data_IF_422568147403
#
_entry.id   IF_422568147403
#
_cell.length_a   1.000
_cell.length_b   1.000
_cell.length_c   1.000
_cell.angle_alpha   90.00
_cell.angle_beta   90.00
_cell.angle_gamma   90.00
#
_symmetry.space_group_name_H-M   'P 1'
#
loop_
_entity.id
_entity.type
_entity.pdbx_description
1 polymer ?
#
# COMPACT_ATOMS: atom_id res chain seq x y z
N UNK A 1 -0.61 -1.81 14.44
CA UNK A 1 0.20 -1.53 15.03
C UNK A 1 -0.38 0.19 15.15
N UNK A 2 -0.72 0.08 16.68
CA UNK A 2 -1.63 1.92 16.83
C UNK A 2 -0.36 2.55 16.59
N UNK A 3 -0.69 3.64 15.92
CA UNK A 3 0.19 5.10 16.08
C UNK A 3 0.72 6.28 17.21
N UNK A 4 1.58 6.60 17.68
CA UNK A 4 1.26 7.29 18.84
C UNK A 4 1.54 8.55 18.51
N UNK A 5 0.76 9.51 19.35
CA UNK A 5 0.30 10.88 18.90
C UNK A 5 1.17 11.64 18.47
N UNK A 6 2.40 11.75 18.07
CA UNK A 6 3.63 12.12 17.15
C UNK A 6 3.37 11.61 16.08
N UNK A 7 3.29 10.43 15.75
CA UNK A 7 3.21 9.67 14.61
C UNK A 7 1.81 10.26 14.05
N UNK A 8 0.75 10.34 14.65
CA UNK A 8 -0.62 10.62 14.63
C UNK A 8 -0.45 12.18 13.95
N UNK A 9 0.13 12.94 14.40
CA UNK A 9 0.02 14.11 13.82
C UNK A 9 1.03 14.16 12.83
N UNK A 10 2.39 13.28 12.31
CA UNK A 10 2.99 13.79 11.42
C UNK A 10 2.30 12.90 10.24
N UNK A 11 1.34 12.27 10.00
CA UNK A 11 1.05 11.14 9.21
C UNK A 11 0.10 11.95 9.19
N UNK A 12 -1.45 12.26 9.54
CA UNK A 12 -2.35 13.10 9.39
C UNK A 12 -2.37 14.29 9.12
N UNK A 13 -1.41 14.97 8.81
CA UNK A 13 -0.74 16.57 8.15
C UNK A 13 -1.95 16.81 7.04
N UNK A 14 -1.87 17.93 6.14
CA UNK A 14 -2.07 18.35 5.03
C UNK A 14 -0.91 18.70 4.14
N UNK A 15 0.07 18.43 4.84
CA UNK A 15 1.63 17.98 4.06
C UNK A 15 1.36 16.86 3.52
N UNK A 16 1.72 15.84 4.60
CA UNK A 16 1.88 14.33 4.12
C UNK A 16 0.55 14.28 2.76
N UNK A 17 -0.70 14.53 3.40
CA UNK A 17 -1.46 14.77 1.93
C UNK A 17 -1.13 15.19 0.76
N UNK A 18 -0.74 16.33 0.52
CA UNK A 18 0.08 17.14 -0.50
C UNK A 18 1.18 16.05 -0.86
N UNK A 19 1.65 15.80 -0.16
CA UNK A 19 3.11 14.87 -0.77
C UNK A 19 2.62 13.90 -1.30
N UNK A 20 1.79 13.06 -0.91
CA UNK A 20 0.88 11.45 -1.57
C UNK A 20 0.46 12.15 -2.25
N UNK A 21 -0.32 13.50 -2.84
CA UNK A 21 -1.14 13.80 -4.14
C UNK A 21 0.05 13.96 -5.38
N UNK A 22 1.23 14.84 -4.76
CA UNK A 22 1.48 15.53 -5.71
C UNK A 22 2.82 15.04 -6.24
N UNK A 23 3.29 14.20 -5.45
CA UNK A 23 4.84 13.56 -5.46
C UNK A 23 4.55 12.05 -5.57
N UNK A 24 4.38 11.41 -4.73
CA UNK A 24 3.93 9.50 -4.11
C UNK A 24 3.11 9.54 -5.49
N UNK A 25 2.04 9.74 -5.79
CA UNK A 25 1.23 9.13 -6.86
C UNK A 25 1.81 9.47 -7.93
N UNK A 26 1.97 10.31 -8.68
CA UNK A 26 2.64 10.36 -9.88
C UNK A 26 4.04 9.65 -10.22
N UNK A 27 4.65 9.58 -9.11
CA UNK A 27 5.99 7.92 -9.36
C UNK A 27 5.34 6.99 -9.14
N UNK A 28 3.91 6.40 -8.13
CA UNK A 28 3.81 5.59 -8.07
C UNK A 28 2.90 5.14 -9.29
N UNK A 29 1.45 5.43 -9.17
CA UNK A 29 0.77 5.03 -10.48
C UNK A 29 0.72 5.54 -11.89
N UNK A 30 1.24 7.18 -11.79
CA UNK A 30 1.99 7.72 -12.79
C UNK A 30 0.45 8.40 -13.36
N UNK A 31 -0.09 8.74 -14.49
CA UNK A 31 -0.84 9.51 -15.01
C UNK A 31 -2.07 9.31 -14.89
N UNK A 32 -3.10 10.16 -14.87
CA UNK A 32 -4.65 10.27 -14.74
C UNK A 32 -5.27 9.22 -15.87
N UNK A 33 -6.12 8.14 -15.52
CA UNK A 33 -6.61 7.37 -16.35
C UNK A 33 -6.43 5.54 -16.83
N UNK A 34 -4.78 5.78 -15.47
CA UNK A 34 -4.63 4.32 -15.53
C UNK A 34 -5.25 3.30 -14.31
N UNK A 35 -5.80 4.05 -13.98
CA UNK A 35 -7.13 2.98 -12.69
C UNK A 35 -8.58 2.88 -13.52
N UNK A 36 -8.05 3.70 -14.99
CA UNK A 36 -9.82 4.35 -15.41
C UNK A 36 -10.72 2.53 -15.28
N UNK A 37 -11.84 2.67 -14.70
CA UNK A 37 -13.02 0.97 -14.62
C UNK A 37 -12.33 0.25 -13.66
N UNK A 38 -11.18 0.75 -12.77
CA UNK A 38 -10.86 -0.73 -12.28
C UNK A 38 -11.24 -0.79 -10.89
N UNK A 39 -11.31 -1.89 -10.09
CA UNK A 39 -11.59 -2.37 -8.60
C UNK A 39 -10.60 -1.97 -8.17
N UNK A 40 -9.76 -0.94 -7.35
CA UNK A 40 -8.84 -1.09 -6.63
C UNK A 40 -8.83 -1.47 -4.87
N UNK A 41 -8.06 -1.78 -4.32
CA UNK A 41 -7.67 -2.22 -3.02
C UNK A 41 -6.38 -1.65 -2.45
N UNK A 42 -6.88 -0.34 -1.58
CA UNK A 42 -5.65 0.41 -0.63
C UNK A 42 -5.53 -0.40 0.82
N UNK A 43 -4.34 -1.12 0.92
CA UNK A 43 -4.02 -1.69 2.72
C UNK A 43 -3.42 -0.65 3.38
N UNK A 44 -3.90 -0.04 4.26
CA UNK A 44 -3.23 0.57 5.33
C UNK A 44 -4.37 2.13 4.94
N UNK A 45 -5.03 2.21 4.29
CA UNK A 45 -5.75 3.56 3.91
C UNK A 45 -5.79 4.67 4.72
N UNK A 46 -5.25 4.81 6.18
CA UNK A 46 -5.32 5.38 7.03
C UNK A 46 -6.50 5.93 6.78
N UNK A 47 -6.84 7.54 6.85
CA UNK A 47 -8.01 8.76 6.94
C UNK A 47 -8.58 8.71 5.19
N UNK A 48 -8.42 8.03 4.52
CA UNK A 48 -8.70 8.02 3.26
C UNK A 48 -8.23 8.73 1.66
N UNK A 49 -6.86 9.39 2.66
CA UNK A 49 -6.49 10.47 1.32
C UNK A 49 -6.29 9.78 0.09
N UNK A 50 -5.88 8.45 0.15
CA UNK A 50 -4.96 7.58 -1.05
C UNK A 50 -6.31 7.12 -1.98
N UNK A 51 -7.35 7.09 -1.24
CA UNK A 51 -8.54 6.74 -1.41
C UNK A 51 -9.32 7.37 -2.14
N UNK A 52 -9.14 8.62 -1.75
CA UNK A 52 -9.44 10.16 -2.69
C UNK A 52 -8.84 10.08 -4.09
N UNK A 53 -7.93 9.89 -3.77
CA UNK A 53 -6.75 10.00 -5.01
C UNK A 53 -7.22 9.24 -6.09
N UNK A 54 -7.20 8.05 -5.86
CA UNK A 54 -7.18 6.61 -6.53
C UNK A 54 -8.67 6.73 -7.12
N UNK A 55 -9.77 7.59 -6.70
CA UNK A 55 -11.00 7.53 -7.17
C UNK A 55 -10.57 8.58 -8.22
N UNK A 56 -9.71 9.80 -8.09
CA UNK A 56 -9.67 11.13 -8.97
C UNK A 56 -8.85 10.71 -10.27
N UNK A 57 -8.35 9.36 -10.17
CA UNK A 57 -7.46 8.65 -11.13
C UNK A 57 -8.30 8.00 -12.28
N UNK A 58 -9.78 7.47 -11.59
CA UNK A 58 -10.74 7.27 -12.77
C UNK A 58 -10.86 5.75 -11.79
N UNK A 59 -10.32 5.44 -10.69
CA UNK A 59 -11.08 4.00 -10.37
C UNK A 59 -12.83 4.07 -10.25
N UNK A 60 -13.10 3.41 -11.06
CA UNK A 60 -14.55 2.83 -10.75
C UNK A 60 -14.86 2.35 -9.22
N UNK A 61 -14.45 2.07 -8.15
CA UNK A 61 -14.73 1.16 -6.71
C UNK A 61 -13.29 1.03 -6.30
N UNK A 62 -13.24 1.89 -5.13
CA UNK A 62 -12.50 2.12 -4.34
C UNK A 62 -12.64 0.57 -3.29
N UNK A 63 -11.71 -0.22 -2.42
CA UNK A 63 -11.84 -0.44 -1.03
C UNK A 63 -10.68 -0.20 -0.05
N UNK A 64 -10.55 0.31 0.88
CA UNK A 64 -9.85 0.68 2.01
C UNK A 64 -9.88 -0.37 2.86
N UNK A 65 -8.59 -0.84 3.44
CA UNK A 65 -8.39 -1.45 4.30
C UNK A 65 -7.57 -0.91 5.52
N UNK A 66 -7.77 -0.59 6.61
CA UNK A 66 -7.54 -0.51 7.88
C UNK A 66 -7.47 -1.15 9.35
N UNK A 67 -6.07 -1.30 10.22
CA UNK A 67 -6.59 -2.01 11.30
C UNK A 67 -6.62 -1.42 12.68
N UNK A 68 -6.81 0.35 12.50
CA UNK A 68 -7.16 1.57 13.43
C UNK A 68 -8.62 1.86 13.33
N UNK A 69 -9.36 1.30 14.29
CA UNK A 69 -11.04 1.80 13.84
C UNK A 69 -10.90 3.42 13.88
N UNK A 70 -10.62 4.45 14.54
CA UNK A 70 -10.36 5.92 14.33
C UNK A 70 -10.10 6.09 13.06
N UNK A 71 -9.05 5.36 12.54
CA UNK A 71 -8.61 5.74 11.07
C UNK A 71 -9.71 5.86 10.02
N UNK A 72 -10.63 4.44 10.00
CA UNK A 72 -11.40 3.89 9.21
C UNK A 72 -12.96 4.93 9.48
N UNK A 73 -12.89 6.07 10.83
CA UNK A 73 -13.93 6.61 10.94
C UNK A 73 -13.62 7.66 10.31
N UNK A 74 -12.37 8.09 10.10
CA UNK A 74 -11.95 9.40 9.27
C UNK A 74 -12.10 9.35 7.78
N UNK A 75 -12.08 8.02 7.39
CA UNK A 75 -11.61 7.93 5.97
C UNK A 75 -13.04 7.82 5.34
N UNK A 76 -14.37 7.22 6.44
CA UNK A 76 -15.36 7.15 5.88
C UNK A 76 -16.15 8.51 6.05
N UNK A 77 -15.93 9.32 6.83
CA UNK A 77 -16.25 10.28 6.22
C UNK A 77 -15.75 11.41 5.70
N UNK A 78 -14.47 11.05 5.14
CA UNK A 78 -13.20 11.68 3.78
C UNK A 78 -14.62 11.05 2.91
N UNK A 79 -14.88 10.12 2.52
CA UNK A 79 -15.53 9.67 1.62
C UNK A 79 -17.29 9.71 1.38
N UNK A 80 -17.61 9.96 2.26
CA UNK A 80 -19.31 10.31 2.78
C UNK A 80 -20.06 10.27 1.32
N UNK A 81 -19.28 11.15 0.82
CA UNK A 81 -20.12 11.52 -0.47
C UNK A 81 -20.04 10.65 -2.22
N UNK A 82 -18.59 10.09 -2.25
CA UNK A 82 -18.58 9.05 -3.00
C UNK A 82 -19.51 7.78 -3.09
N UNK A 83 -20.20 7.75 -2.21
CA UNK A 83 -21.57 6.52 -2.11
C UNK A 83 -20.91 5.06 -2.31
N UNK A 84 -21.23 4.41 -3.20
CA UNK A 84 -20.80 3.02 -3.25
C UNK A 84 -19.73 2.55 -3.89
N UNK A 85 -19.25 3.58 -4.28
CA UNK A 85 -17.90 3.85 -4.69
C UNK A 85 -16.76 3.71 -3.94
N UNK A 86 -16.49 3.82 -2.93
CA UNK A 86 -15.73 3.99 -1.46
C UNK A 86 -16.47 2.54 -0.81
N UNK A 87 -15.81 1.49 -0.29
CA UNK A 87 -15.69 0.74 0.31
C UNK A 87 -14.52 0.87 1.96
N UNK A 88 -15.09 1.32 3.14
CA UNK A 88 -13.83 1.14 4.11
C UNK A 88 -14.25 0.44 5.19
N UNK A 89 -13.63 -0.43 5.57
CA UNK A 89 -13.47 -1.84 6.53
C UNK A 89 -12.42 -1.77 7.33
N UNK A 90 -12.50 -1.80 8.43
CA UNK A 90 -11.42 -2.18 9.53
C UNK A 90 -10.88 -3.92 9.20
N UNK A 91 -9.39 -3.98 8.78
CA UNK A 91 -9.32 -5.32 7.81
C UNK A 91 -7.69 -5.23 8.50
N UNK A 92 -6.89 -6.46 8.45
CA UNK A 92 -5.42 -6.76 8.58
C UNK A 92 -5.20 -7.06 7.09
N UNK A 93 -3.72 -6.35 6.73
CA UNK A 93 -2.92 -6.70 5.54
C UNK A 93 -2.43 -8.16 5.26
N UNK A 94 -2.22 -8.95 6.64
CA UNK A 94 -1.89 -10.29 6.70
C UNK A 94 -3.44 -11.18 6.25
N UNK A 95 -4.60 -11.11 6.73
CA UNK A 95 -5.59 -11.85 6.51
C UNK A 95 -6.83 -11.23 5.78
N UNK A 96 -6.48 -10.53 4.22
CA UNK A 96 -7.60 -9.68 3.57
C UNK A 96 -9.07 -10.40 3.44
N UNK A 97 -10.28 -9.72 4.11
CA UNK A 97 -11.25 -10.20 3.87
C UNK A 97 -11.82 -10.27 2.49
N UNK A 98 -11.63 -10.69 1.65
CA UNK A 98 -11.92 -10.50 0.45
C UNK A 98 -11.43 -11.85 -0.63
N UNK A 99 -12.50 -12.45 -1.41
CA UNK A 99 -12.14 -13.29 -2.25
C UNK A 99 -11.24 -13.48 -3.03
N UNK A 100 -10.43 -14.44 -3.62
CA UNK A 100 -9.12 -14.35 -4.25
C UNK A 100 -9.96 -13.89 -5.84
N UNK A 101 -8.35 -13.07 -6.56
CA UNK A 101 -8.65 -12.47 -7.67
C UNK A 101 -9.82 -11.84 -7.81
N UNK A 102 -10.20 -10.84 -6.61
CA UNK A 102 -10.73 -9.75 -6.95
C UNK A 102 -10.99 -8.14 -7.23
N UNK A 103 -9.32 -7.91 -6.90
CA UNK A 103 -9.03 -6.45 -7.69
C UNK A 103 -8.45 -6.71 -8.91
N UNK A 104 -8.49 -5.39 -9.67
CA UNK A 104 -7.54 -5.29 -10.65
C UNK A 104 -6.19 -4.67 -10.49
N UNK A 105 -6.00 -3.77 -9.15
CA UNK A 105 -4.98 -3.31 -8.13
C UNK A 105 -5.09 -3.59 -6.93
N UNK A 106 -3.32 -3.91 -6.55
CA UNK A 106 -3.95 -3.53 -5.22
C UNK A 106 -2.75 -2.06 -4.89
N UNK A 107 -2.72 -1.15 -3.90
CA UNK A 107 -2.06 0.14 -3.26
C UNK A 107 -1.85 0.13 -2.21
N UNK A 108 -0.37 0.39 -2.11
CA UNK A 108 0.30 0.56 -0.35
C UNK A 108 1.26 1.57 -1.01
N UNK A 109 0.67 2.31 -0.07
CA UNK A 109 1.14 4.16 0.40
C UNK A 109 2.23 3.86 1.81
N UNK A 110 2.96 2.75 1.68
CA UNK A 110 3.56 2.91 2.63
C UNK A 110 3.41 2.59 4.27
N UNK A 111 3.25 1.54 4.35
CA UNK A 111 2.07 1.01 5.30
C UNK A 111 3.24 -0.69 5.77
N UNK A 112 3.87 -1.55 4.56
CA UNK A 112 4.05 -2.62 5.06
C UNK A 112 5.17 -3.11 6.00
N UNK A 113 6.35 -2.04 6.12
CA UNK A 113 7.41 -1.70 7.41
C UNK A 113 6.79 -1.44 8.32
N UNK A 114 5.15 -1.31 8.73
CA UNK A 114 4.61 -1.47 10.19
C UNK A 114 3.73 -3.08 10.27
N UNK A 115 4.23 -3.49 9.65
CA UNK A 115 3.20 -4.98 9.18
C UNK A 115 4.29 -6.18 10.02
N UNK A 116 4.33 -6.89 10.92
CA UNK A 116 5.38 -7.74 11.27
C UNK A 116 4.97 -8.66 10.54
N UNK A 117 3.69 -9.61 10.00
CA UNK A 117 3.93 -10.49 8.94
C UNK A 117 3.96 -9.85 7.55
N UNK A 118 4.44 -8.91 7.28
CA UNK A 118 4.61 -8.43 5.85
C UNK A 118 4.95 -9.39 4.41
N UNK A 119 5.86 -10.29 4.88
CA UNK A 119 5.56 -11.37 3.76
C UNK A 119 4.42 -12.48 3.26
N UNK A 120 3.57 -12.52 4.20
CA UNK A 120 2.68 -13.16 4.30
C UNK A 120 1.16 -11.64 3.84
N UNK A 121 1.16 -10.50 4.24
CA UNK A 121 1.01 -9.58 3.40
C UNK A 121 0.94 -9.48 2.21
N UNK A 122 2.41 -9.83 1.75
CA UNK A 122 2.57 -9.69 0.12
C UNK A 122 1.81 -11.20 -0.58
N UNK A 123 1.73 -12.16 0.19
CA UNK A 123 1.12 -13.38 -0.37
C UNK A 123 -0.95 -13.05 0.05
N UNK A 124 -0.85 -12.45 0.13
CA UNK A 124 -2.69 -11.98 0.55
C UNK A 124 -3.07 -10.91 -0.61
N UNK A 125 -2.12 -9.96 -0.64
CA UNK A 125 -2.12 -9.41 -2.08
C UNK A 125 -1.92 -9.98 -3.56
N UNK A 126 -0.96 -11.01 -3.07
CA UNK A 126 -1.10 -11.85 -4.89
C UNK A 126 -2.40 -12.48 -4.82
N UNK A 127 -3.28 -13.32 -3.62
CA UNK A 127 -4.01 -13.80 -3.54
C UNK A 127 -5.55 -13.28 -4.06
N UNK A 128 -6.04 -11.74 -3.94
CA UNK A 128 -6.83 -11.00 -3.97
C UNK A 128 -6.70 -10.69 -5.27
N UNK A 129 -5.20 -10.03 -5.79
CA UNK A 129 -5.17 -9.85 -7.24
C UNK A 129 -5.56 -10.18 -8.07
N UNK A 130 -6.52 -10.12 -9.44
CA UNK A 130 -6.81 -10.82 -10.80
C UNK A 130 -5.51 -10.91 -11.34
N UNK A 131 -5.57 -12.42 -12.05
CA UNK A 131 -4.33 -12.66 -13.00
C UNK A 131 -3.84 -11.04 -13.88
N UNK A 132 -2.95 -10.75 -14.03
CA UNK A 132 -2.34 -10.08 -14.50
C UNK A 132 -2.17 -8.37 -13.47
N UNK A 133 -2.82 -8.84 -12.50
CA UNK A 133 -3.24 -7.12 -11.72
C UNK A 133 -1.80 -6.75 -11.05
N UNK A 134 -2.08 -5.60 -11.32
CA UNK A 134 -1.27 -4.55 -10.73
C UNK A 134 -1.13 -4.57 -9.50
N UNK A 135 0.33 -4.53 -8.47
CA UNK A 135 0.52 -4.06 -7.06
C UNK A 135 1.39 -2.95 -7.12
N UNK A 136 1.18 -1.60 -6.88
CA UNK A 136 1.78 -0.40 -6.67
C UNK A 136 1.99 -0.28 -5.51
N UNK A 137 3.41 -0.05 -5.27
CA UNK A 137 3.92 -0.30 -3.53
C UNK A 137 4.88 0.85 -3.41
N UNK A 138 5.04 1.48 -2.21
CA UNK A 138 6.20 2.35 -1.97
C UNK A 138 6.45 1.92 -0.51
N UNK A 139 7.68 2.15 -0.05
CA UNK A 139 7.92 1.91 1.59
C UNK A 139 9.31 2.52 1.84
N UNK A 140 9.51 2.20 3.35
CA UNK A 140 10.93 3.13 3.70
C UNK A 140 12.05 1.82 4.22
N UNK A 141 12.72 1.52 4.21
CA UNK A 141 13.78 0.31 4.46
C UNK A 141 14.45 1.08 5.52
N UNK A 142 15.38 -0.35 5.99
CA UNK A 142 15.88 -0.23 6.96
C UNK A 142 16.71 0.39 7.68
N UNK A 143 17.47 1.12 6.84
CA UNK A 143 18.18 2.27 6.45
C UNK A 143 17.48 3.65 7.32
N UNK A 144 17.01 3.89 7.30
CA UNK A 144 16.32 4.86 7.61
C UNK A 144 15.34 4.65 9.11
N UNK A 145 14.56 3.90 8.99
CA UNK A 145 14.20 3.46 10.63
C UNK A 145 14.70 2.96 11.64
N UNK A 146 16.17 2.51 10.82
CA UNK A 146 17.38 2.40 12.19
C UNK A 146 18.14 4.01 12.17
N UNK A 147 18.31 4.58 11.37
CA UNK A 147 18.89 5.84 11.91
C UNK A 147 18.46 6.72 13.09
N UNK A 148 19.12 7.36 13.59
CA UNK A 148 18.96 8.00 14.48
C UNK A 148 18.65 9.48 14.21
N UNK A 149 17.76 10.35 14.24
CA UNK A 149 16.82 10.46 15.43
C UNK A 149 15.67 9.52 15.45
N UNK A 150 15.71 9.15 14.14
CA UNK A 150 14.12 8.19 13.57
C UNK A 150 13.73 7.07 14.76
N UNK A 151 14.51 6.37 14.98
CA UNK A 151 14.71 5.26 16.08
C UNK A 151 13.93 5.44 17.34
N UNK A 152 14.14 6.55 17.75
CA UNK A 152 13.45 7.07 19.08
C UNK A 152 12.04 7.79 18.86
N UNK A 153 12.11 8.33 17.84
CA UNK A 153 10.78 8.87 17.72
C UNK A 153 9.72 8.09 17.54
N UNK A 154 9.66 7.32 16.73
CA UNK A 154 8.80 6.37 15.78
C UNK A 154 8.78 5.11 16.09
N UNK A 155 7.88 4.59 16.64
CA UNK A 155 7.49 3.05 17.21
C UNK A 155 7.80 2.09 16.46
N UNK A 156 8.54 2.17 15.49
CA UNK A 156 8.55 0.76 14.54
C UNK A 156 9.37 -0.78 14.82
N UNK A 157 8.12 -1.47 14.86
CA UNK A 157 8.39 -2.98 15.11
C UNK A 157 9.86 -3.20 14.36
N UNK A 158 10.71 -3.84 15.30
CA UNK A 158 11.70 -4.11 14.74
C UNK A 158 12.03 -5.85 13.78
N UNK A 159 10.91 -6.42 14.05
CA UNK A 159 10.64 -7.13 12.93
C UNK A 159 9.85 -7.01 11.57
N UNK A 160 9.79 -5.94 11.33
CA UNK A 160 8.76 -5.47 9.95
C UNK A 160 9.92 -4.94 8.81
N UNK A 161 11.48 -4.38 9.43
CA UNK A 161 11.71 -3.95 8.69
C UNK A 161 12.42 -4.55 7.97
N UNK A 162 12.99 -4.40 6.49
CA UNK A 162 13.83 -4.98 5.43
C UNK A 162 14.60 -4.52 4.54
N UNK A 163 15.14 -4.85 3.96
CA UNK A 163 15.90 -4.22 2.83
C UNK A 163 15.12 -4.21 1.32
N UNK A 164 15.64 -3.38 0.11
CA UNK A 164 15.16 -3.38 -0.74
C UNK A 164 15.17 -4.91 -1.61
N UNK A 165 16.15 -5.72 -0.97
CA UNK A 165 16.38 -7.18 -1.65
C UNK A 165 15.85 -8.08 -1.42
N UNK A 166 15.43 -8.44 0.61
CA UNK A 166 14.69 -9.09 0.57
C UNK A 166 12.79 -8.89 0.48
N UNK A 167 13.01 -7.57 0.01
CA UNK A 167 11.36 -7.15 -0.26
C UNK A 167 10.88 -7.85 -1.61
N UNK A 168 11.95 -7.78 -2.93
CA UNK A 168 11.64 -7.65 -4.11
C UNK A 168 11.90 -9.60 -4.08
N UNK A 169 12.74 -10.15 -3.31
CA UNK A 169 12.85 -11.92 -3.39
C UNK A 169 11.22 -12.14 -2.53
N UNK A 170 10.59 -11.85 -2.06
CA UNK A 170 9.40 -11.96 -1.55
C UNK A 170 8.29 -11.62 -2.37
N UNK A 171 7.95 -10.45 -3.39
CA UNK A 171 7.40 -10.05 -4.26
C UNK A 171 7.56 -11.47 -5.21
N UNK A 172 8.54 -12.06 -6.01
CA UNK A 172 8.87 -12.93 -6.66
C UNK A 172 7.99 -14.42 -5.80
N UNK A 173 8.42 -14.68 -4.59
CA UNK A 173 7.92 -16.05 -4.32
C UNK A 173 6.57 -15.79 -3.93
N UNK A 174 6.09 -14.67 -3.57
CA UNK A 174 4.48 -14.40 -3.52
C UNK A 174 3.73 -14.68 -5.22
N UNK A 175 4.47 -14.48 -6.28
CA UNK A 175 4.00 -14.96 -7.87
C UNK A 175 3.57 -13.10 -8.16
N UNK A 176 4.22 -12.58 -7.70
CA UNK A 176 4.53 -11.06 -7.83
C UNK A 176 5.43 -10.55 -8.90
N UNK A 177 5.47 -10.52 -10.31
CA UNK A 177 6.60 -10.29 -11.40
C UNK A 177 7.30 -8.55 -10.79
N UNK A 178 7.93 -8.13 -10.72
CA UNK A 178 8.23 -6.87 -10.92
C UNK A 178 8.44 -6.45 -11.79
N UNK A 179 8.09 -4.97 -12.72
CA UNK A 179 7.70 -4.63 -13.72
C UNK A 179 8.35 -3.33 -13.47
N UNK A 180 8.50 -2.46 -12.56
CA UNK A 180 9.41 -1.29 -12.35
C UNK A 180 10.13 -1.20 -10.73
N UNK A 181 10.65 -0.86 -10.57
CA UNK A 181 11.46 -0.44 -9.14
C UNK A 181 12.69 0.79 -9.47
N UNK A 182 12.59 1.32 -8.38
CA UNK A 182 13.10 2.49 -8.19
C UNK A 182 13.71 2.51 -6.63
N UNK A 183 14.81 2.56 -6.24
CA UNK A 183 15.15 2.40 -4.92
C UNK A 183 16.26 3.71 -4.57
N UNK A 184 16.51 4.17 -3.98
CA UNK A 184 17.17 5.34 -3.00
C UNK A 184 18.48 4.95 -2.07
N UNK A 185 19.23 4.22 -2.21
CA UNK A 185 20.22 3.64 -1.48
C UNK A 185 19.14 2.45 -0.43
N UNK A 186 19.35 2.58 1.09
CA UNK A 186 19.10 1.77 1.79
C UNK A 186 17.83 2.82 2.62
N UNK A 187 17.33 3.76 1.95
CA UNK A 187 16.29 4.59 3.01
C UNK A 187 14.93 4.38 2.44
N UNK A 188 14.58 4.43 0.86
CA UNK A 188 13.24 4.01 0.66
C UNK A 188 13.23 3.43 -0.93
N UNK A 189 12.15 2.86 -1.33
CA UNK A 189 11.97 2.40 -2.88
C UNK A 189 10.64 2.46 -3.26
N UNK A 190 9.85 2.81 -4.53
CA UNK A 190 9.05 2.91 -5.26
C UNK A 190 9.33 2.29 -6.17
N UNK A 191 7.89 0.81 -6.45
CA UNK A 191 7.36 -0.03 -7.56
C UNK A 191 6.41 -0.35 -7.85
N UNK A 192 6.54 -0.95 -8.90
CA UNK A 192 5.22 -2.14 -9.47
C UNK A 192 5.70 -3.43 -9.63
N UNK A 193 4.66 -4.12 -9.20
CA UNK A 193 4.63 -5.30 -9.15
C UNK A 193 3.58 -5.95 -10.48
N UNK A 194 3.42 -7.21 -11.15
CA UNK A 194 2.10 -7.67 -11.88
C UNK A 194 1.85 -9.11 -11.06
N UNK A 195 0.80 -9.29 -11.17
CA UNK A 195 0.40 -10.71 -10.68
C UNK A 195 0.61 -11.98 -11.84
N UNK A 196 1.46 -13.03 -11.41
CA UNK A 196 1.75 -13.97 -12.80
C UNK A 196 0.18 -14.40 -13.01
N UNK A 197 0.31 -14.70 -14.25
CA UNK A 197 -0.83 -15.62 -15.10
C UNK A 197 -0.65 -16.70 -14.47
N UNK A 198 -1.88 -17.56 -14.74
CA UNK A 198 -2.04 -19.40 -14.22
C UNK A 198 -0.62 -19.79 -15.25
N UNK A 199 0.23 -20.72 -14.78
CA UNK A 199 0.87 -21.52 -15.84
C UNK A 199 2.28 -20.40 -16.13
N UNK A 200 2.34 -19.09 -16.10
CA UNK A 200 3.56 -18.76 -15.88
C UNK A 200 4.79 -18.81 -15.10
N UNK A 201 6.01 -20.23 -15.01
CA UNK A 201 6.70 -20.12 -14.29
C UNK A 201 7.67 -18.89 -14.07
N UNK A 202 9.11 -18.81 -13.22
CA UNK A 202 9.95 -17.76 -13.24
C UNK A 202 10.53 -17.92 -14.25
N UNK A 203 10.23 -16.02 -15.25
CA UNK A 203 11.30 -16.05 -16.15
C UNK A 203 13.08 -15.96 -15.74
N UNK A 204 13.71 -16.95 -15.88
CA UNK A 204 15.42 -16.94 -15.18
C UNK A 204 16.00 -15.25 -15.91
#
# INVERSE_FOLDING_TARGET
MRLNSLEFMLMNNSLRAASQRWIETPLLIGRRGVLAGLRVLEIGCGRGVGLEILLGLGAAEVVGLDIDPPMIRLAQKRLAGDGNRAKIEIGDAEAIQAPDASFDSVVDFGILHHVPGWPKALGEIARVLKPGGMFYFEDILRGLTAAWPARNLFDHPQTSQFSGGEFRARLEEAGLQTVAWRQWDDVAFVGRARKRAPGQGPQG
#
